data_IF_771725798455
#
_entry.id   IF_771725798455
#
_cell.length_a   1.000
_cell.length_b   1.000
_cell.length_c   1.000
_cell.angle_alpha   90.00
_cell.angle_beta   90.00
_cell.angle_gamma   90.00
#
_symmetry.space_group_name_H-M   'P 1'
#
loop_
_entity.id
_entity.type
_entity.pdbx_description
1 polymer ?
#
# COMPACT_ATOMS: atom_id res chain seq x y z
N UNK A 1 35.50 30.44 27.19
CA UNK A 1 35.37 29.11 27.09
C UNK A 1 33.87 28.90 26.20
N UNK A 2 33.52 28.73 25.05
CA UNK A 2 32.53 28.78 24.36
C UNK A 2 32.65 27.49 23.15
N UNK A 3 31.80 26.83 23.49
CA UNK A 3 31.71 25.34 22.65
C UNK A 3 31.00 25.76 21.20
N UNK A 4 31.28 25.39 19.74
CA UNK A 4 30.96 25.89 18.84
C UNK A 4 30.08 24.25 18.52
N UNK A 5 28.72 24.73 18.59
CA UNK A 5 27.92 23.65 17.79
C UNK A 5 27.67 23.45 15.94
N UNK A 6 28.83 21.77 16.12
CA UNK A 6 28.70 21.58 14.89
C UNK A 6 27.28 21.60 13.89
N UNK A 7 26.48 22.12 13.40
CA UNK A 7 25.08 22.15 12.67
C UNK A 7 25.74 20.72 11.73
N UNK A 8 25.15 19.72 11.70
CA UNK A 8 25.22 18.59 10.71
C UNK A 8 24.48 19.55 9.77
N UNK A 9 25.11 19.54 8.55
CA UNK A 9 24.10 19.61 6.98
C UNK A 9 23.60 18.38 6.78
N UNK A 10 22.07 18.20 7.02
CA UNK A 10 21.64 17.09 6.47
C UNK A 10 21.58 17.03 4.86
N UNK A 11 22.45 16.07 4.84
CA UNK A 11 22.41 16.04 2.94
C UNK A 11 20.98 14.80 2.97
N UNK A 12 19.72 15.52 2.69
CA UNK A 12 18.85 14.61 2.59
C UNK A 12 19.23 14.39 1.00
N UNK A 13 20.07 12.93 1.23
CA UNK A 13 20.34 12.02 0.13
C UNK A 13 19.10 11.68 -0.80
N UNK A 14 18.75 11.57 -1.91
CA UNK A 14 17.95 11.44 -2.81
C UNK A 14 18.14 9.74 -2.08
N UNK A 15 16.85 8.61 -1.52
CA UNK A 15 17.32 7.67 -1.45
C UNK A 15 17.01 7.02 -2.74
N UNK A 16 18.34 5.79 -3.40
CA UNK A 16 17.74 5.55 -4.56
C UNK A 16 16.85 4.52 -4.36
N UNK A 17 15.94 4.60 -5.83
CA UNK A 17 14.89 3.91 -5.84
C UNK A 17 14.83 2.12 -4.89
N UNK A 18 16.23 1.88 -5.10
CA UNK A 18 16.73 0.06 -5.14
C UNK A 18 16.74 0.08 -3.54
N UNK A 19 16.83 1.46 -3.01
CA UNK A 19 16.95 1.03 -1.51
C UNK A 19 15.72 1.13 -0.82
N UNK A 20 14.78 1.40 -1.17
CA UNK A 20 13.25 1.08 -0.56
C UNK A 20 12.70 -0.28 -0.92
N UNK A 21 12.48 -0.58 0.40
CA UNK A 21 12.47 -2.00 0.82
C UNK A 21 11.06 -1.81 0.59
N UNK A 22 10.08 -1.47 0.30
CA UNK A 22 8.59 -1.36 -0.27
C UNK A 22 8.44 -1.83 -1.27
N UNK A 23 9.04 -1.63 -2.40
CA UNK A 23 9.49 -2.37 -3.93
C UNK A 23 9.88 -3.60 -3.51
N UNK A 24 10.47 -4.17 -3.05
CA UNK A 24 10.61 -5.63 -2.48
C UNK A 24 9.87 -6.45 -2.52
N UNK A 25 8.66 -6.04 -2.30
CA UNK A 25 7.57 -7.07 -1.88
C UNK A 25 6.18 -6.55 -3.35
N UNK A 26 5.44 -8.47 -3.55
CA UNK A 26 4.55 -8.04 -4.73
C UNK A 26 3.35 -7.03 -3.59
N UNK A 27 2.67 -5.95 -4.85
CA UNK A 27 1.08 -5.65 -4.21
C UNK A 27 0.36 -6.04 -5.04
N UNK A 28 -0.22 -6.01 -4.55
CA UNK A 28 -1.80 -6.79 -4.34
C UNK A 28 -2.72 -5.67 -4.31
N UNK A 29 -3.41 -5.55 -5.32
CA UNK A 29 -4.77 -4.07 -5.28
C UNK A 29 -5.80 -5.17 -5.41
N UNK A 30 -6.77 -4.82 -4.43
CA UNK A 30 -8.47 -5.51 -3.89
C UNK A 30 -8.90 -3.99 -4.36
N UNK A 31 -10.23 -4.70 -5.39
CA UNK A 31 -10.73 -3.66 -6.10
C UNK A 31 -11.77 -4.00 -5.82
N UNK A 32 -12.94 -3.21 -4.75
CA UNK A 32 -14.14 -3.23 -4.34
C UNK A 32 -15.56 -3.06 -5.08
N UNK A 33 -16.32 -3.81 -5.93
CA UNK A 33 -17.35 -2.80 -6.72
C UNK A 33 -18.90 -3.33 -5.80
N UNK A 34 -19.16 -1.89 -5.74
CA UNK A 34 -20.26 -1.65 -5.15
C UNK A 34 -21.77 -1.74 -5.65
N UNK A 35 -22.92 -1.95 -5.56
CA UNK A 35 -24.35 -2.18 -6.08
C UNK A 35 -24.68 -0.40 -7.00
N UNK A 36 -24.12 0.28 -6.31
CA UNK A 36 -24.26 2.41 -6.86
C UNK A 36 -23.31 1.97 -8.07
N UNK A 37 -22.17 1.27 -8.29
CA UNK A 37 -21.46 1.42 -9.55
C UNK A 37 -20.46 2.27 -8.81
N UNK A 38 -20.13 2.76 -7.56
CA UNK A 38 -18.95 3.39 -7.24
C UNK A 38 -17.77 1.68 -6.31
N UNK A 39 -16.71 2.29 -6.87
CA UNK A 39 -15.47 1.58 -6.60
C UNK A 39 -14.89 2.13 -5.59
N UNK A 40 -14.12 0.99 -4.63
CA UNK A 40 -13.20 1.24 -3.68
C UNK A 40 -11.79 0.63 -4.35
N UNK A 41 -10.03 1.04 -4.09
CA UNK A 41 -9.29 0.24 -4.43
C UNK A 41 -7.97 0.33 -3.24
N UNK A 42 -7.57 -0.70 -2.49
CA UNK A 42 -6.58 -1.14 -1.57
C UNK A 42 -5.52 -1.73 -1.98
N UNK A 43 -3.96 -1.33 -1.75
CA UNK A 43 -3.41 -2.05 -2.24
C UNK A 43 -2.99 -2.61 -0.82
N UNK A 44 -1.93 -3.91 -1.07
CA UNK A 44 -1.72 -4.61 0.04
C UNK A 44 -0.24 -5.44 -0.40
N UNK A 45 0.79 -5.55 0.53
CA UNK A 45 2.16 -6.19 -0.10
C UNK A 45 2.23 -7.51 0.60
N UNK A 46 1.06 -8.16 0.74
CA UNK A 46 0.82 -9.70 1.38
C UNK A 46 -0.86 -10.21 0.72
N UNK A 47 -0.38 -11.04 0.55
CA UNK A 47 -1.76 -12.17 -1.04
C UNK A 47 -2.67 -12.17 -0.19
N UNK A 48 -2.44 -12.76 1.31
CA UNK A 48 -3.10 -13.75 2.00
C UNK A 48 -4.10 -12.24 3.08
N UNK A 49 -3.87 -11.06 3.26
CA UNK A 49 -4.60 -10.06 4.36
C UNK A 49 -5.18 -9.28 2.49
N UNK A 50 -4.54 -9.39 1.34
CA UNK A 50 -5.73 -8.88 0.23
C UNK A 50 -6.67 -10.10 0.05
N UNK A 51 -6.24 -11.36 -0.24
CA UNK A 51 -7.59 -12.48 0.31
C UNK A 51 -8.43 -12.35 0.65
N UNK A 52 -8.36 -12.01 2.23
CA UNK A 52 -9.27 -12.28 3.46
C UNK A 52 -10.13 -10.71 3.52
N UNK A 53 -9.14 -9.59 3.21
CA UNK A 53 -10.03 -8.67 2.80
C UNK A 53 -10.95 -8.70 1.78
N UNK A 54 -10.90 -9.19 0.40
CA UNK A 54 -11.39 -9.47 -0.72
C UNK A 54 -12.95 -10.52 -0.26
N UNK A 55 -12.27 -11.57 0.57
CA UNK A 55 -13.52 -12.35 0.73
C UNK A 55 -14.37 -11.80 2.03
N UNK A 56 -13.94 -10.93 2.68
CA UNK A 56 -14.93 -10.52 4.12
C UNK A 56 -15.56 -9.08 2.98
N UNK A 57 -14.98 -8.70 2.28
CA UNK A 57 -16.20 -7.42 1.18
C UNK A 57 -17.23 -8.53 0.65
N UNK A 58 -16.79 -10.13 -0.25
CA UNK A 58 -17.81 -10.19 -1.02
C UNK A 58 -19.17 -10.89 0.05
N UNK A 59 -18.90 -11.12 1.52
CA UNK A 59 -19.98 -11.49 2.26
C UNK A 59 -20.96 -10.39 2.40
N UNK A 60 -20.46 -9.34 2.22
CA UNK A 60 -21.28 -7.79 2.55
C UNK A 60 -22.61 -7.61 1.44
N UNK A 61 -23.52 -7.29 1.82
CA UNK A 61 -24.74 -7.23 1.07
C UNK A 61 -25.27 -6.21 -0.35
N UNK A 62 -23.90 -5.08 -0.02
CA UNK A 62 -23.94 -3.92 -0.30
C UNK A 62 -22.65 -3.86 -1.87
N UNK A 63 -22.16 -4.85 -1.71
CA UNK A 63 -20.97 -5.35 -2.39
C UNK A 63 -21.12 -5.95 -3.57
N UNK A 64 -20.95 -6.00 -4.93
CA UNK A 64 -21.65 -6.98 -6.22
C UNK A 64 -20.08 -7.72 -6.16
N UNK A 65 -19.09 -7.18 -6.16
CA UNK A 65 -17.90 -7.91 -6.26
C UNK A 65 -16.62 -7.62 -5.79
N UNK A 66 -15.39 -8.59 -5.63
CA UNK A 66 -14.27 -7.78 -5.28
C UNK A 66 -12.94 -8.75 -6.02
N UNK A 67 -12.18 -8.10 -6.29
CA UNK A 67 -11.42 -8.69 -7.33
C UNK A 67 -9.63 -8.34 -6.68
N UNK A 68 -8.67 -9.00 -6.68
CA UNK A 68 -7.94 -9.16 -6.25
C UNK A 68 -6.48 -9.24 -7.74
N UNK A 69 -5.39 -8.26 -7.91
CA UNK A 69 -4.63 -7.95 -9.28
C UNK A 69 -3.64 -7.38 -8.42
N UNK A 70 -2.23 -8.42 -8.90
CA UNK A 70 -1.39 -8.13 -8.63
C UNK A 70 -0.52 -7.01 -9.76
N UNK A 71 -0.03 -5.59 -9.15
CA UNK A 71 0.30 -4.53 -9.63
C UNK A 71 1.54 -4.51 -9.87
N UNK A 72 2.66 -5.23 -8.97
CA UNK A 72 4.20 -5.07 -9.21
C UNK A 72 5.15 -6.05 -9.81
#
# INVERSE_FOLDING_TARGET
MTKADTKKTGIRGKTSFDKDRRRKHHHFLVSVFYADGEKFGRVYTDKDKATRFAERQRRSPVVKSARITQVS
#
